data_IF_060578121794
#
_entry.id   IF_060578121794
#
_cell.length_a   1.000
_cell.length_b   1.000
_cell.length_c   1.000
_cell.angle_alpha   90.00
_cell.angle_beta   90.00
_cell.angle_gamma   90.00
#
_symmetry.space_group_name_H-M   'P 1'
#
loop_
_entity.id
_entity.type
_entity.pdbx_description
1 polymer ?
#
# COMPACT_ATOMS: atom_id res chain seq x y z
N UNK A 1 -69.96 6.49 -37.60
CA UNK A 1 -68.66 5.95 -36.60
C UNK A 1 -67.80 6.90 -36.59
N UNK A 2 -68.04 7.54 -34.90
CA UNK A 2 -67.14 8.69 -34.65
C UNK A 2 -65.98 7.61 -34.28
N UNK A 3 -64.72 8.04 -35.48
CA UNK A 3 -63.60 7.64 -34.77
C UNK A 3 -62.85 8.59 -33.49
N UNK A 4 -63.27 7.81 -32.38
CA UNK A 4 -62.74 8.07 -31.30
C UNK A 4 -60.97 8.33 -31.21
N UNK A 5 -60.88 9.44 -31.74
CA UNK A 5 -59.45 10.31 -31.89
C UNK A 5 -58.54 9.99 -30.88
N UNK A 6 -59.33 10.25 -29.61
CA UNK A 6 -59.01 10.10 -28.66
C UNK A 6 -57.82 8.69 -27.65
N UNK A 7 -58.68 6.94 -27.91
CA UNK A 7 -58.61 6.32 -28.49
C UNK A 7 -57.46 6.07 -29.00
N UNK A 8 -57.36 6.56 -30.13
CA UNK A 8 -55.61 6.53 -31.06
C UNK A 8 -54.79 6.79 -30.52
N UNK A 9 -54.99 8.51 -29.97
CA UNK A 9 -54.08 8.86 -29.41
C UNK A 9 -53.59 8.29 -28.20
N UNK A 10 -54.04 7.21 -27.48
CA UNK A 10 -53.93 6.95 -26.20
C UNK A 10 -53.35 5.49 -26.57
N UNK A 11 -54.10 4.89 -27.50
CA UNK A 11 -53.23 3.81 -27.90
C UNK A 11 -51.72 3.86 -28.39
N UNK A 12 -51.45 5.01 -29.60
CA UNK A 12 -50.02 5.15 -29.69
C UNK A 12 -49.07 5.88 -29.00
N UNK A 13 -49.51 7.00 -27.77
CA UNK A 13 -49.06 6.84 -26.61
C UNK A 13 -48.61 5.62 -25.77
N UNK A 14 -49.63 4.52 -25.39
CA UNK A 14 -49.10 3.65 -24.89
C UNK A 14 -47.99 2.67 -25.56
N UNK A 15 -47.79 2.56 -26.90
CA UNK A 15 -47.07 1.68 -27.70
C UNK A 15 -45.72 2.44 -27.67
N UNK A 16 -45.99 3.69 -27.83
CA UNK A 16 -44.45 4.57 -27.26
C UNK A 16 -43.92 4.29 -26.26
N UNK A 17 -44.70 4.50 -25.08
CA UNK A 17 -44.30 4.36 -23.43
C UNK A 17 -43.78 2.70 -23.50
N UNK A 18 -44.08 1.73 -24.07
CA UNK A 18 -43.83 0.49 -24.07
C UNK A 18 -42.57 0.31 -24.81
N UNK A 19 -42.53 0.83 -25.59
CA UNK A 19 -41.14 0.88 -26.31
C UNK A 19 -40.03 1.23 -26.08
N UNK A 20 -39.92 2.58 -25.39
CA UNK A 20 -39.00 3.47 -24.31
C UNK A 20 -38.98 2.54 -22.76
N UNK A 21 -39.85 2.00 -21.93
CA UNK A 21 -39.63 1.20 -20.62
C UNK A 21 -38.96 -0.22 -21.37
N UNK A 22 -39.24 -0.50 -22.86
CA UNK A 22 -38.53 -1.86 -23.29
C UNK A 22 -36.91 -1.48 -23.57
N UNK A 23 -36.68 -0.76 -24.14
CA UNK A 23 -35.36 -0.11 -24.73
C UNK A 23 -34.40 0.34 -23.36
N UNK A 24 -35.09 0.95 -22.12
CA UNK A 24 -34.55 1.32 -21.08
C UNK A 24 -34.13 0.29 -19.89
N UNK A 25 -34.98 -0.77 -20.30
CA UNK A 25 -34.78 -2.55 -19.24
C UNK A 25 -33.92 -3.15 -19.70
N UNK A 26 -33.77 -3.06 -21.06
CA UNK A 26 -32.02 -3.18 -22.03
C UNK A 26 -31.28 -2.78 -21.74
N UNK A 27 -31.49 -1.76 -21.39
CA UNK A 27 -29.92 -0.66 -21.10
C UNK A 27 -30.02 -0.80 -19.33
N UNK A 28 -30.73 -1.30 -18.97
CA UNK A 28 -30.77 -1.43 -17.18
C UNK A 28 -29.92 -3.16 -17.16
N UNK A 29 -30.70 -3.56 -17.40
CA UNK A 29 -29.99 -5.29 -17.65
C UNK A 29 -28.36 -5.37 -18.14
N UNK A 30 -28.40 -5.18 -19.06
CA UNK A 30 -26.80 -4.29 -19.58
C UNK A 30 -25.64 -3.80 -18.39
N UNK A 31 -26.36 -2.87 -17.43
CA UNK A 31 -26.07 -2.06 -16.86
C UNK A 31 -25.70 -2.84 -15.59
N UNK A 32 -27.04 -3.62 -15.11
CA UNK A 32 -26.44 -4.44 -14.31
C UNK A 32 -25.43 -5.95 -14.44
N UNK A 33 -25.52 -6.18 -15.45
CA UNK A 33 -24.35 -7.52 -16.29
C UNK A 33 -23.02 -6.69 -15.68
N UNK A 34 -22.80 -5.78 -16.25
CA UNK A 34 -21.44 -5.04 -16.39
C UNK A 34 -21.32 -4.63 -14.87
N UNK A 35 -22.42 -4.25 -13.85
CA UNK A 35 -21.77 -4.09 -12.50
C UNK A 35 -21.23 -5.84 -11.92
N UNK A 36 -21.92 -6.47 -12.16
CA UNK A 36 -22.13 -8.26 -11.96
C UNK A 36 -20.17 -8.64 -12.47
N UNK A 37 -19.90 -8.61 -13.40
CA UNK A 37 -19.24 -8.44 -14.22
C UNK A 37 -17.78 -7.68 -12.87
N UNK A 38 -17.79 -6.50 -12.64
CA UNK A 38 -17.09 -5.49 -11.88
C UNK A 38 -17.16 -5.93 -10.89
N UNK A 39 -17.55 -6.40 -9.92
CA UNK A 39 -17.99 -7.28 -8.92
C UNK A 39 -17.02 -8.24 -8.77
N UNK A 40 -17.34 -9.16 -9.88
CA UNK A 40 -16.94 -10.52 -9.65
C UNK A 40 -15.64 -10.55 -9.99
N UNK A 41 -14.89 -9.31 -10.70
CA UNK A 41 -13.32 -9.15 -10.93
C UNK A 41 -12.93 -8.46 -9.10
N UNK A 42 -13.41 -7.70 -9.22
CA UNK A 42 -13.29 -7.34 -7.79
C UNK A 42 -13.07 -7.74 -6.94
N UNK A 43 -13.86 -9.02 -6.69
CA UNK A 43 -13.78 -9.60 -5.57
C UNK A 43 -12.41 -10.80 -5.86
N UNK A 44 -12.41 -11.09 -7.18
CA UNK A 44 -10.93 -11.83 -7.75
C UNK A 44 -9.82 -11.32 -7.36
N UNK A 45 -9.85 -10.09 -7.64
CA UNK A 45 -8.48 -8.89 -7.33
C UNK A 45 -8.07 -9.09 -6.27
N UNK A 46 -9.16 -8.73 -5.22
CA UNK A 46 -9.35 -8.12 -3.64
C UNK A 46 -8.97 -9.73 -3.26
N UNK A 47 -9.49 -10.74 -3.38
CA UNK A 47 -8.86 -12.22 -3.11
C UNK A 47 -7.02 -12.26 -3.07
N UNK A 48 -7.05 -12.10 -4.31
CA UNK A 48 -5.53 -11.87 -4.45
C UNK A 48 -4.18 -11.55 -4.41
N UNK A 49 -5.44 -9.75 -4.05
CA UNK A 49 -4.13 -8.84 -2.85
C UNK A 49 -4.35 -9.26 -1.38
N UNK A 50 -5.93 -9.75 -0.75
CA UNK A 50 -5.17 -10.39 0.62
C UNK A 50 -4.30 -11.41 0.60
N UNK A 51 -4.28 -12.38 -0.58
CA UNK A 51 -3.35 -13.83 -0.10
C UNK A 51 -1.97 -13.26 -0.08
N UNK A 52 -1.55 -11.95 -1.12
CA UNK A 52 0.08 -11.29 -1.25
C UNK A 52 0.02 -10.41 -0.12
N UNK A 53 -0.40 -9.74 0.76
CA UNK A 53 -0.85 -9.23 1.63
C UNK A 53 -0.29 -10.32 3.06
N UNK A 54 -0.93 -10.75 3.15
CA UNK A 54 -1.33 -12.56 3.94
C UNK A 54 0.80 -12.80 3.89
N UNK A 55 1.29 -12.97 2.55
CA UNK A 55 2.72 -13.68 2.14
C UNK A 55 3.36 -12.66 2.50
N UNK A 56 3.39 -11.03 2.51
CA UNK A 56 4.13 -10.00 2.56
C UNK A 56 3.91 -9.90 4.43
N UNK A 57 3.20 -9.86 4.96
CA UNK A 57 3.04 -9.99 6.41
C UNK A 57 4.00 -11.20 6.60
N UNK A 58 3.73 -12.50 6.63
CA UNK A 58 4.61 -13.43 6.90
C UNK A 58 6.20 -13.63 6.52
N UNK A 59 6.80 -12.93 5.56
CA UNK A 59 7.89 -12.61 5.56
C UNK A 59 8.35 -11.48 6.38
N UNK A 60 7.87 -10.77 6.86
CA UNK A 60 7.92 -9.51 7.82
C UNK A 60 8.32 -9.79 9.14
N UNK A 61 7.07 -11.14 9.32
CA UNK A 61 7.15 -11.96 10.71
C UNK A 61 8.78 -12.31 11.21
N UNK A 62 9.47 -13.36 9.84
CA UNK A 62 9.97 -14.02 9.45
C UNK A 62 11.67 -12.94 9.94
N UNK A 63 11.29 -12.13 9.48
CA UNK A 63 12.42 -10.77 8.94
C UNK A 63 12.70 -10.81 10.92
N UNK A 64 11.86 -9.86 11.53
CA UNK A 64 11.46 -9.51 12.71
C UNK A 64 11.98 -10.66 13.83
N UNK A 65 11.48 -12.23 13.65
CA UNK A 65 12.55 -13.26 14.64
C UNK A 65 13.63 -13.15 14.16
N UNK A 66 14.46 -13.77 12.90
CA UNK A 66 15.57 -13.95 12.41
C UNK A 66 16.27 -12.82 12.98
N UNK A 67 16.10 -12.14 12.27
CA UNK A 67 16.99 -10.19 13.03
C UNK A 67 16.87 -9.69 14.57
N UNK A 68 16.24 -10.61 15.20
CA UNK A 68 15.45 -10.39 16.99
C UNK A 68 15.00 -8.72 16.95
N UNK A 69 14.47 -8.01 15.65
CA UNK A 69 14.35 -6.89 15.29
C UNK A 69 13.41 -6.65 16.32
N UNK A 70 12.80 -5.23 16.88
CA UNK A 70 11.79 -4.89 17.54
C UNK A 70 10.61 -4.28 16.68
N UNK A 71 10.66 -3.93 15.23
CA UNK A 71 9.93 -3.81 14.62
C UNK A 71 10.16 -3.42 13.12
N UNK A 72 9.42 -3.95 11.85
CA UNK A 72 9.92 -3.95 10.72
C UNK A 72 8.94 -4.06 10.16
N UNK A 73 8.70 -3.11 9.20
CA UNK A 73 7.84 -2.24 7.97
C UNK A 73 8.49 -2.03 7.14
N UNK A 74 7.16 -1.82 5.56
CA UNK A 74 7.62 -1.55 4.81
C UNK A 74 7.08 -0.14 4.73
N UNK A 75 8.09 1.28 4.63
CA UNK A 75 7.33 2.52 3.83
C UNK A 75 7.46 1.93 1.73
N UNK A 76 6.59 2.47 1.92
CA UNK A 76 5.93 2.91 0.45
C UNK A 76 5.80 4.10 -0.21
N UNK A 77 6.63 4.39 -1.45
CA UNK A 77 6.35 5.68 -1.99
C UNK A 77 5.30 5.73 -2.56
N UNK A 78 4.19 6.55 -2.69
CA UNK A 78 3.10 6.80 -3.36
C UNK A 78 3.09 8.54 -3.75
N UNK A 79 1.67 8.49 -4.89
CA UNK A 79 1.57 7.72 -6.08
C UNK A 79 1.99 7.23 -6.75
N UNK A 80 1.84 6.17 -7.27
CA UNK A 80 2.82 5.73 -8.48
C UNK A 80 3.03 6.08 -9.52
N UNK A 81 3.82 6.48 -9.92
CA UNK A 81 4.60 7.53 -11.30
C UNK A 81 4.50 8.85 -10.90
N UNK A 82 4.07 9.68 -9.74
CA UNK A 82 4.32 10.84 -9.24
C UNK A 82 4.64 10.75 -7.69
N UNK A 83 6.22 10.50 -7.58
CA UNK A 83 6.38 9.86 -6.05
C UNK A 83 6.21 11.14 -5.30
N UNK A 84 5.27 11.45 -4.17
CA UNK A 84 5.27 12.39 -3.57
C UNK A 84 5.18 12.58 -1.83
N UNK A 85 4.43 11.65 -1.65
CA UNK A 85 4.54 10.81 -0.06
C UNK A 85 5.04 9.61 0.11
N UNK A 86 4.96 9.43 1.33
CA UNK A 86 5.76 8.37 2.09
C UNK A 86 5.06 7.59 2.98
N UNK A 87 4.07 6.52 2.99
CA UNK A 87 3.27 5.85 3.99
C UNK A 87 3.93 4.61 4.20
N UNK A 88 3.71 4.21 5.41
CA UNK A 88 3.34 2.14 6.03
C UNK A 88 2.36 2.11 5.79
N UNK A 89 2.17 0.81 4.79
CA UNK A 89 0.72 0.10 4.76
C UNK A 89 1.17 -1.31 6.06
N UNK A 90 2.48 -2.09 5.65
CA UNK A 90 2.83 -2.96 6.28
C UNK A 90 3.37 -3.13 7.30
N UNK A 91 3.72 -2.98 8.61
CA UNK A 91 4.21 -3.27 9.79
C UNK A 91 3.71 -4.14 10.91
N UNK A 92 4.66 -5.11 11.41
CA UNK A 92 5.29 -5.94 12.17
C UNK A 92 5.79 -5.63 14.10
N UNK A 93 5.50 -5.41 14.61
CA UNK A 93 6.25 -5.39 15.77
C UNK A 93 6.04 -6.43 16.90
N UNK A 94 7.41 -6.10 17.73
CA UNK A 94 7.22 -7.08 19.51
C UNK A 94 5.98 -6.30 19.94
N UNK A 95 5.76 -6.88 20.96
CA UNK A 95 4.48 -6.54 22.17
C UNK A 95 5.52 -5.81 22.63
N UNK A 96 4.50 -4.42 23.24
CA UNK A 96 5.06 -3.19 24.19
C UNK A 96 5.44 -2.27 23.35
N UNK A 97 5.72 -2.36 21.81
CA UNK A 97 6.49 -1.48 21.25
C UNK A 97 5.52 -1.17 20.41
N UNK A 98 5.93 0.62 20.69
CA UNK A 98 5.06 1.84 19.34
C UNK A 98 5.00 1.64 18.26
N UNK A 99 3.39 1.68 17.06
CA UNK A 99 3.73 1.44 15.88
C UNK A 99 4.11 2.56 14.83
N UNK A 100 5.21 2.47 14.12
CA UNK A 100 5.47 3.61 13.18
C UNK A 100 3.88 3.95 11.88
N UNK A 101 3.37 2.69 11.81
CA UNK A 101 2.17 2.86 10.92
C UNK A 101 1.52 4.40 11.19
N UNK A 102 0.84 4.95 12.37
CA UNK A 102 0.39 5.62 12.84
C UNK A 102 1.37 7.20 12.30
N UNK A 103 2.75 7.34 12.58
CA UNK A 103 3.58 8.19 12.48
C UNK A 103 3.52 8.60 10.78
N UNK A 104 3.89 7.79 9.87
CA UNK A 104 3.98 7.95 8.65
C UNK A 104 3.23 7.53 8.19
N UNK A 105 2.43 8.40 8.01
CA UNK A 105 1.17 8.62 6.76
C UNK A 105 1.17 9.93 6.13
N UNK A 106 1.09 9.67 4.83
CA UNK A 106 1.23 10.74 3.73
C UNK A 106 2.40 11.79 3.87
N UNK A 107 3.74 10.95 4.54
CA UNK A 107 4.65 12.25 5.03
C UNK A 107 5.03 12.66 3.53
N UNK A 108 5.28 14.14 3.29
CA UNK A 108 5.59 14.48 2.22
C UNK A 108 7.09 14.30 2.25
N UNK A 109 7.56 13.92 0.72
CA UNK A 109 9.20 13.56 0.48
C UNK A 109 9.66 15.02 0.71
N UNK A 110 8.89 16.01 0.47
CA UNK A 110 9.77 17.68 0.74
C UNK A 110 10.36 17.88 2.01
N UNK A 111 9.55 17.12 3.24
CA UNK A 111 9.95 17.35 4.77
C UNK A 111 11.19 16.28 4.74
N UNK A 112 11.47 15.54 3.83
CA UNK A 112 12.00 14.49 4.62
C UNK A 112 13.52 13.83 3.45
N UNK A 113 13.09 14.95 2.48
CA UNK A 113 13.86 15.02 1.12
C UNK A 113 15.57 14.37 1.10
N UNK A 114 16.11 14.77 1.68
CA UNK A 114 17.97 14.23 1.96
C UNK A 114 17.61 12.68 2.08
N UNK A 115 16.61 12.21 2.93
CA UNK A 115 16.75 10.90 3.65
C UNK A 115 15.56 10.03 2.16
N UNK A 116 14.98 10.39 1.61
CA UNK A 116 13.90 9.77 0.70
C UNK A 116 14.78 9.99 -0.72
N UNK A 117 15.52 10.76 -0.36
CA UNK A 117 16.95 10.57 -1.75
C UNK A 117 17.85 9.32 -1.64
N UNK A 118 18.44 9.36 -0.26
CA UNK A 118 18.97 8.17 0.05
C UNK A 118 17.92 7.03 -0.09
N UNK A 119 17.03 6.51 0.41
CA UNK A 119 15.79 5.46 0.59
C UNK A 119 15.51 5.14 -1.07
N UNK A 120 15.68 5.93 -2.21
CA UNK A 120 15.73 5.64 -2.96
C UNK A 120 17.16 5.28 -3.95
N UNK A 121 18.32 5.59 -3.53
CA UNK A 121 19.73 5.35 -4.18
C UNK A 121 19.96 3.93 -4.08
N UNK A 122 20.02 4.22 -2.45
CA UNK A 122 20.81 3.17 -1.81
C UNK A 122 20.23 1.70 -1.71
N UNK A 123 20.72 0.39 -1.96
CA UNK A 123 20.04 -0.85 -1.93
C UNK A 123 20.08 -1.53 -0.82
N UNK A 124 21.37 -1.06 0.07
CA UNK A 124 21.18 -1.34 2.00
C UNK A 124 21.71 -0.41 2.47
N UNK A 125 20.87 0.18 3.62
CA UNK A 125 21.78 1.01 4.41
C UNK A 125 21.40 0.44 6.02
N UNK A 126 22.28 0.36 7.08
CA UNK A 126 22.35 0.66 8.30
C UNK A 126 22.93 1.69 9.13
N UNK A 127 22.19 2.26 9.95
CA UNK A 127 22.56 2.85 10.91
C UNK A 127 22.95 2.47 12.33
N UNK A 128 24.17 3.25 13.01
CA UNK A 128 23.87 2.08 14.15
C UNK A 128 23.37 2.97 15.22
N UNK A 129 23.49 4.95 15.58
CA UNK A 129 23.20 5.57 15.74
C UNK A 129 22.30 6.26 15.04
N UNK A 130 21.34 6.34 15.33
CA UNK A 130 20.02 8.00 14.57
C UNK A 130 20.26 9.05 14.79
N UNK A 131 21.03 9.32 16.20
CA UNK A 131 21.05 10.58 16.87
C UNK A 131 21.94 11.40 15.88
N UNK A 132 23.16 10.63 15.18
CA UNK A 132 24.38 11.32 15.15
C UNK A 132 24.30 10.71 13.54
N UNK A 133 23.49 10.46 12.96
CA UNK A 133 24.09 9.57 11.80
C UNK A 133 23.00 9.58 10.55
N UNK A 134 21.42 9.92 11.09
CA UNK A 134 20.72 10.49 9.81
C UNK A 134 20.64 12.14 10.33
N UNK A 135 20.80 12.18 8.86
CA UNK A 135 21.25 14.21 8.55
C UNK A 135 19.72 14.86 8.48
N UNK A 136 18.49 14.15 8.17
CA UNK A 136 17.36 15.34 8.26
C UNK A 136 16.81 14.95 9.45
N UNK A 137 16.33 16.03 10.15
CA UNK A 137 15.69 16.48 11.08
C UNK A 137 14.31 16.09 11.51
N UNK A 138 13.96 15.82 10.34
CA UNK A 138 12.17 15.67 10.34
C UNK A 138 12.52 13.83 10.58
N UNK A 139 13.05 13.26 9.55
CA UNK A 139 13.56 11.44 9.78
C UNK A 139 14.12 11.05 10.94
N UNK A 140 14.86 12.02 11.71
CA UNK A 140 15.66 11.67 12.61
C UNK A 140 15.01 11.81 13.74
N UNK A 141 13.71 13.03 13.86
CA UNK A 141 12.85 13.17 14.77
C UNK A 141 11.93 11.66 15.13
N UNK A 142 11.31 11.45 13.47
CA UNK A 142 10.25 10.48 13.66
C UNK A 142 10.95 8.92 14.38
N UNK A 143 12.12 8.81 13.86
CA UNK A 143 12.19 7.95 14.44
C UNK A 143 13.31 7.69 15.57
N UNK A 144 13.98 8.59 16.54
CA UNK A 144 14.51 8.72 17.52
C UNK A 144 13.00 8.86 18.68
N UNK A 145 11.71 9.64 18.16
CA UNK A 145 10.92 9.87 19.21
C UNK A 145 9.87 8.32 19.43
N UNK A 146 10.42 7.77 18.28
CA UNK A 146 9.68 5.93 18.09
C UNK A 146 10.04 5.39 19.07
N UNK A 147 11.72 5.49 19.42
CA UNK A 147 12.35 5.02 20.35
C UNK A 147 13.56 4.33 19.42
N UNK A 148 13.88 4.39 18.45
CA UNK A 148 14.59 3.87 17.01
C UNK A 148 16.05 4.22 17.84
N UNK A 149 17.01 3.19 18.35
CA UNK A 149 18.04 3.41 18.17
C UNK A 149 18.92 3.33 16.98
N UNK A 150 18.46 1.94 16.04
CA UNK A 150 19.42 1.48 15.04
C UNK A 150 18.33 1.15 14.14
N UNK A 151 19.08 0.86 12.86
CA UNK A 151 17.78 0.54 11.62
C UNK A 151 18.97 0.03 10.52
N UNK A 152 18.13 -0.92 10.23
CA UNK A 152 18.71 -1.92 9.24
C UNK A 152 18.01 -1.60 7.83
N UNK A 153 17.71 -0.88 6.84
CA UNK A 153 16.83 -0.23 5.55
C UNK A 153 17.23 -0.92 4.13
N UNK A 154 16.29 -1.56 3.95
CA UNK A 154 16.54 -2.48 2.51
C UNK A 154 15.69 -2.27 1.60
N UNK A 155 16.56 -1.57 0.35
CA UNK A 155 15.42 -1.17 -0.48
C UNK A 155 14.67 -2.34 -1.61
N UNK A 156 13.37 -2.11 -2.09
CA UNK A 156 12.44 -2.92 -2.93
C UNK A 156 12.52 -2.41 -3.66
N UNK A 157 12.58 -3.04 -5.17
CA UNK A 157 12.92 -2.65 -6.82
C UNK A 157 11.63 -4.05 -7.28
N UNK A 158 10.95 -3.17 -8.24
CA UNK A 158 10.11 -3.50 -9.46
C UNK A 158 11.11 -3.44 -10.26
N UNK A 159 11.07 -4.22 -11.39
CA UNK A 159 11.55 -4.65 -12.84
C UNK A 159 12.53 -2.99 -13.34
N UNK A 160 12.39 -1.75 -13.17
CA UNK A 160 13.03 -0.68 -12.84
C UNK A 160 12.79 0.46 -11.84
N UNK A 161 11.98 0.27 -11.24
CA UNK A 161 11.21 1.23 -10.49
C UNK A 161 11.47 1.13 -8.68
N UNK A 162 11.84 2.00 -8.03
CA UNK A 162 11.84 2.01 -5.87
C UNK A 162 10.21 2.21 -6.05
N UNK A 163 10.15 0.85 -5.48
CA UNK A 163 8.29 0.08 -4.92
C UNK A 163 8.34 0.47 -3.43
N UNK A 164 9.50 0.79 -2.86
CA UNK A 164 9.21 0.96 -1.22
C UNK A 164 10.71 0.96 -0.55
N UNK A 165 10.76 0.15 1.19
CA UNK A 165 11.80 -0.14 1.66
C UNK A 165 11.42 -0.90 2.82
N UNK A 166 12.18 -2.05 3.14
CA UNK A 166 12.01 -2.79 4.40
C UNK A 166 12.77 -2.05 5.64
N UNK A 167 12.40 -1.63 6.41
CA UNK A 167 12.73 -0.82 7.62
C UNK A 167 12.84 -1.96 8.82
N UNK A 168 14.19 -2.34 9.37
CA UNK A 168 14.25 -3.41 10.44
C UNK A 168 14.92 -2.63 11.40
N UNK A 169 13.97 -2.13 12.59
CA UNK A 169 14.64 -1.25 13.80
C UNK A 169 14.70 -2.05 15.24
N UNK A 170 15.80 -1.41 15.71
CA UNK A 170 16.07 -1.82 17.10
C UNK A 170 15.95 -0.61 18.37
N UNK A 171 15.43 -0.85 19.53
CA UNK A 171 15.24 0.14 20.20
C UNK A 171 16.44 -0.15 21.15
N UNK A 172 16.53 -1.38 21.52
CA UNK A 172 18.35 -1.43 22.19
C UNK A 172 19.09 -1.54 21.41
N UNK A 173 20.32 -1.25 22.26
CA UNK A 173 21.89 -1.60 21.76
C UNK A 173 22.43 -2.72 21.97
N UNK A 174 22.26 -3.31 20.18
CA UNK A 174 22.46 -4.64 19.74
C UNK A 174 23.81 -5.28 19.11
N UNK A 175 24.51 -6.30 19.78
CA UNK A 175 26.09 -6.68 19.19
C UNK A 175 25.00 -7.10 17.22
N UNK A 176 24.95 -6.07 16.47
CA UNK A 176 24.92 -6.76 15.22
C UNK A 176 25.55 -6.80 13.97
N UNK A 177 24.95 -7.74 13.55
CA UNK A 177 26.30 -8.40 12.39
C UNK A 177 25.61 -7.73 11.24
N UNK A 178 25.99 -6.83 10.73
CA UNK A 178 25.52 -5.90 9.21
C UNK A 178 25.19 -7.03 7.81
N UNK A 179 26.48 -8.01 8.13
CA UNK A 179 25.88 -8.90 7.07
C UNK A 179 24.93 -9.76 7.37
N UNK A 180 24.71 -10.40 8.05
CA UNK A 180 23.74 -11.05 8.23
C UNK A 180 22.06 -10.32 7.87
N UNK A 181 22.33 -9.40 8.82
CA UNK A 181 21.30 -8.11 8.28
C UNK A 181 20.72 -8.00 7.49
N UNK A 182 22.17 -7.76 6.10
CA UNK A 182 21.91 -8.02 4.67
C UNK A 182 21.35 -8.40 3.79
N UNK A 183 22.07 -10.06 4.70
CA UNK A 183 21.44 -11.32 3.93
C UNK A 183 19.85 -11.73 4.21
N UNK A 184 19.67 -11.44 5.49
CA UNK A 184 18.13 -11.69 5.56
C UNK A 184 16.62 -10.61 5.23
N UNK A 185 17.53 -9.71 5.30
CA UNK A 185 17.01 -8.65 4.10
C UNK A 185 16.80 -8.67 2.81
N UNK A 186 17.76 -8.74 2.67
CA UNK A 186 18.00 -9.23 0.93
C UNK A 186 17.22 -10.55 0.72
N UNK A 187 17.07 -11.43 1.23
CA UNK A 187 15.75 -12.68 0.73
C UNK A 187 14.35 -12.20 1.01
N UNK A 188 14.12 -11.12 1.91
CA UNK A 188 12.72 -10.80 2.30
C UNK A 188 12.53 -9.74 1.16
N UNK A 189 13.61 -9.27 0.74
CA UNK A 189 13.49 -8.27 -0.69
C UNK A 189 12.62 -9.02 -1.42
N UNK A 190 13.70 -9.88 -2.21
CA UNK A 190 13.24 -10.91 -3.31
C UNK A 190 11.73 -11.48 -3.03
N UNK A 191 11.84 -11.95 -2.13
CA UNK A 191 10.32 -12.90 -2.09
C UNK A 191 9.13 -11.55 -1.77
N UNK A 192 9.41 -10.34 -1.63
CA UNK A 192 8.18 -9.18 -1.12
C UNK A 192 7.92 -8.17 -2.48
N UNK A 193 8.95 -8.10 -3.10
CA UNK A 193 9.31 -7.44 -4.15
C UNK A 193 8.59 -7.40 -5.81
N UNK A 194 7.90 -7.97 -5.95
CA UNK A 194 6.94 -8.37 -6.69
C UNK A 194 5.43 -9.04 -6.74
N UNK A 195 5.42 -8.86 -5.18
CA UNK A 195 3.89 -9.29 -4.83
C UNK A 195 3.56 -8.34 -3.91
N UNK A 196 3.84 -6.90 -3.51
CA UNK A 196 3.73 -6.00 -2.85
C UNK A 196 2.63 -5.50 -3.62
N UNK A 197 1.33 -5.25 -2.97
CA UNK A 197 0.56 -3.93 -3.37
C UNK A 197 0.69 -2.96 -3.60
N UNK A 198 0.26 -1.97 -4.23
CA UNK A 198 0.32 -0.61 -4.66
C UNK A 198 -0.59 -0.22 -3.33
N UNK A 199 0.24 1.15 -2.77
CA UNK A 199 -0.30 1.70 -1.42
C UNK A 199 -1.79 2.06 -1.63
N UNK A 200 -2.72 2.04 -0.86
CA UNK A 200 -4.10 2.94 -1.14
C UNK A 200 -3.84 3.42 0.18
N UNK A 201 -4.49 4.92 0.42
CA UNK A 201 -4.96 5.43 1.54
C UNK A 201 -6.37 4.70 1.68
N UNK A 202 -6.11 4.00 2.66
CA UNK A 202 -7.28 3.59 3.16
C UNK A 202 -8.33 4.60 4.21
N UNK A 203 -9.54 5.37 3.34
CA UNK A 203 -10.52 6.19 3.77
C UNK A 203 -11.05 5.55 4.85
N UNK A 204 -10.37 6.37 6.45
CA UNK A 204 -10.42 5.82 7.49
C UNK A 204 -12.28 6.25 7.97
N UNK A 205 -13.32 5.05 7.62
CA UNK A 205 -14.94 5.55 8.16
C UNK A 205 -14.89 5.83 9.50
#
# INVERSE_FOLDING_TARGET
MEIDIANIISAAGTLLAAYFAYNQYTKNKLTDLKVEYFKKEEERRSYHRSENSAKVFGELWRVLYETKADRVYIVQPHPLGHIAFLSVQFEVKRKGIAGMRENIQSLPMSEVAVFAENLAKNLFMFYSDIDNQVKDKVAKSLLSTNGCNSVAIKRLNSSQDWVGNIFCEFTDETDLNEDELHKVLHEAAVNIQYILPEFKENKIE
#
